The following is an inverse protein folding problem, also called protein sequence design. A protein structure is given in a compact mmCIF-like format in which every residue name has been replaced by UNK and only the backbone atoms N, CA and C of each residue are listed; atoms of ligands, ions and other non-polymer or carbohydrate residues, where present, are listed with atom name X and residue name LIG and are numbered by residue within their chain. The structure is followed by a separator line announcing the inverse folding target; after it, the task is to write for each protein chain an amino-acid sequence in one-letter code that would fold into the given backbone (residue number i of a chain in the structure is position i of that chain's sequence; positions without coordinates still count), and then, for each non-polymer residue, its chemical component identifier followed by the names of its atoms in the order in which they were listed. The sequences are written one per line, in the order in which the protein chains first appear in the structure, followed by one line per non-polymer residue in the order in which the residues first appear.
data_IF_655522233809
#
_entry.id   IF_655522233809
#
_cell.length_a   1.000
_cell.length_b   1.000
_cell.length_c   1.000
_cell.angle_alpha   90.00
_cell.angle_beta   90.00
_cell.angle_gamma   90.00
#
_symmetry.space_group_name_H-M   'P 1'
#
loop_
_entity.id
_entity.type
_entity.pdbx_description
1 polymer ?
#
# COMPACT_ATOMS: atom_id res chain seq x y z
N UNK A 1 -10.59 27.27 37.56
CA UNK A 1 -10.28 27.52 38.79
C UNK A 1 -9.22 28.29 38.86
N UNK A 2 -9.02 29.84 39.52
CA UNK A 2 -7.88 30.57 39.59
C UNK A 2 -7.24 29.88 40.81
N UNK A 3 -6.14 29.55 40.72
CA UNK A 3 -5.18 29.17 41.49
C UNK A 3 -4.27 30.16 41.57
N UNK A 4 -3.55 30.71 42.41
CA UNK A 4 -2.22 31.30 42.29
C UNK A 4 -0.66 30.39 42.21
N UNK A 5 0.10 30.32 41.41
CA UNK A 5 0.98 29.78 41.33
C UNK A 5 2.18 30.46 41.85
N UNK A 6 2.13 29.93 43.01
CA UNK A 6 3.70 30.35 43.91
C UNK A 6 4.77 30.73 43.03
N UNK A 7 4.98 32.11 42.88
CA UNK A 7 6.43 32.99 42.41
C UNK A 7 6.86 33.16 41.77
N UNK A 8 7.01 31.93 40.97
CA UNK A 8 8.10 31.96 39.69
C UNK A 8 7.51 31.56 38.30
N UNK A 9 6.38 31.38 37.86
CA UNK A 9 6.41 31.15 36.57
C UNK A 9 5.45 32.84 35.83
N UNK A 10 6.03 32.88 35.08
CA UNK A 10 5.22 33.92 34.36
C UNK A 10 4.40 33.51 32.88
N UNK A 11 3.73 34.86 32.94
CA UNK A 11 2.17 33.97 32.09
C UNK A 11 3.15 33.42 29.96
N UNK A 12 3.10 32.23 30.14
CA UNK A 12 3.25 32.41 28.82
C UNK A 12 4.85 30.91 28.92
N UNK A 13 4.68 30.71 30.18
CA UNK A 13 5.76 30.02 30.36
C UNK A 13 5.10 28.15 30.67
N UNK A 14 5.75 27.27 29.62
CA UNK A 14 5.63 26.11 29.43
C UNK A 14 6.26 25.69 31.07
N UNK A 15 5.08 24.75 31.70
CA UNK A 15 5.59 24.06 32.80
C UNK A 15 4.80 22.37 33.17
N UNK A 16 5.90 21.83 33.66
CA UNK A 16 5.50 20.55 33.90
C UNK A 16 5.31 20.35 35.03
N UNK A 17 3.68 20.00 35.33
CA UNK A 17 2.72 19.97 36.42
C UNK A 17 1.98 19.19 36.63
N UNK A 18 2.25 18.72 37.79
CA UNK A 18 1.91 16.99 38.63
C UNK A 18 0.49 17.22 39.74
N UNK A 19 -0.39 15.99 39.50
CA UNK A 19 -1.48 16.75 40.42
C UNK A 19 -1.70 15.92 41.62
N UNK A 20 -1.36 16.54 42.93
CA UNK A 20 -1.64 16.59 44.10
C UNK A 20 -2.85 16.10 44.99
N UNK A 21 -3.16 14.94 44.38
CA UNK A 21 -4.72 14.39 44.92
C UNK A 21 -4.72 14.62 46.99
N UNK A 22 -3.82 14.89 47.77
CA UNK A 22 -4.16 15.28 48.70
C UNK A 22 -4.30 16.83 49.48
N UNK A 23 -3.90 17.58 48.34
CA UNK A 23 -4.30 19.10 48.58
C UNK A 23 -5.60 19.59 47.24
N UNK A 24 -5.61 18.81 46.18
CA UNK A 24 -6.49 18.66 45.13
C UNK A 24 -6.06 20.06 44.40
N UNK A 25 -4.65 19.55 43.82
CA UNK A 25 -4.36 21.15 43.15
C UNK A 25 -3.04 20.49 42.78
N UNK A 26 -2.81 21.39 41.25
CA UNK A 26 -1.55 20.95 40.65
C UNK A 26 -0.57 21.94 40.99
N UNK A 27 0.93 21.00 41.00
CA UNK A 27 2.08 21.23 41.92
C UNK A 27 3.38 21.22 40.57
N UNK A 28 4.00 22.26 40.49
CA UNK A 28 4.87 22.48 39.36
C UNK A 28 6.34 21.33 39.78
N UNK A 29 6.87 20.47 38.87
CA UNK A 29 7.15 19.04 38.94
C UNK A 29 9.36 19.88 39.39
N UNK A 30 9.41 19.93 39.76
CA UNK A 30 10.95 20.73 40.02
C UNK A 30 12.12 19.57 39.01
N UNK A 31 12.65 19.83 38.39
CA UNK A 31 13.49 19.15 37.68
C UNK A 31 14.26 18.02 38.65
N UNK A 32 14.48 16.68 38.57
CA UNK A 32 15.08 16.07 39.44
C UNK A 32 16.47 15.98 39.69
N UNK A 33 17.12 16.72 39.12
CA UNK A 33 18.18 17.26 39.41
C UNK A 33 18.91 18.37 40.02
N UNK A 34 17.98 19.78 41.06
CA UNK A 34 17.88 20.36 42.08
C UNK A 34 18.68 21.47 41.23
N UNK A 35 18.68 21.87 40.35
CA UNK A 35 19.25 22.95 39.33
C UNK A 35 17.70 24.47 39.23
N UNK A 36 18.39 25.57 38.73
CA UNK A 36 17.39 26.90 38.83
C UNK A 36 17.55 26.44 37.33
N UNK A 37 15.91 26.83 36.82
CA UNK A 37 15.77 26.39 35.43
C UNK A 37 16.67 27.68 34.34
N UNK A 38 17.53 26.80 33.54
CA UNK A 38 18.21 27.81 32.65
C UNK A 38 17.14 28.06 31.76
N UNK A 39 17.65 29.65 31.70
CA UNK A 39 16.77 30.79 30.31
C UNK A 39 16.73 29.98 29.38
N UNK A 40 17.31 28.94 28.96
CA UNK A 40 17.97 28.38 27.14
C UNK A 40 16.89 26.96 26.75
N UNK A 41 16.01 26.69 27.69
CA UNK A 41 15.53 25.52 27.52
C UNK A 41 14.08 26.00 27.11
N UNK A 42 14.19 26.81 25.62
CA UNK A 42 12.78 26.56 25.05
C UNK A 42 12.53 25.47 24.34
N UNK A 43 11.35 25.03 25.00
CA UNK A 43 10.91 23.70 24.41
C UNK A 43 10.30 24.28 22.93
N UNK A 44 11.03 23.93 21.88
CA UNK A 44 10.47 23.56 20.40
C UNK A 44 9.30 22.79 20.45
N UNK A 45 8.52 23.59 20.22
CA UNK A 45 7.33 22.63 19.38
C UNK A 45 7.48 21.55 18.79
N UNK A 46 6.85 20.27 19.57
CA UNK A 46 6.93 18.39 18.76
C UNK A 46 6.08 19.19 17.41
N UNK A 47 7.36 19.10 16.25
CA UNK A 47 6.91 19.10 14.82
C UNK A 47 8.33 18.92 14.37
N UNK A 48 8.66 17.80 13.84
CA UNK A 48 9.58 18.00 12.67
C UNK A 48 11.00 16.87 13.00
N UNK A 49 11.10 15.64 13.22
CA UNK A 49 12.40 15.40 13.38
C UNK A 49 13.61 15.44 12.20
N UNK A 50 14.67 16.19 12.11
CA UNK A 50 15.49 16.24 11.23
C UNK A 50 16.92 15.59 11.89
N UNK A 51 17.65 14.43 10.50
CA UNK A 51 18.69 14.32 10.92
C UNK A 51 19.81 14.48 11.49
N UNK A 52 20.69 13.38 11.94
CA UNK A 52 22.22 14.08 11.96
C UNK A 52 22.78 12.76 11.79
N UNK A 53 24.16 12.87 10.35
CA UNK A 53 24.41 11.90 10.27
C UNK A 53 25.44 10.91 10.41
N UNK A 54 26.46 10.51 10.69
CA UNK A 54 27.64 10.10 10.71
C UNK A 54 28.36 9.27 9.80
N UNK A 55 29.77 9.39 9.09
CA UNK A 55 30.24 9.24 8.09
C UNK A 55 31.51 8.31 8.61
N UNK A 56 31.63 6.92 8.25
CA UNK A 56 32.70 6.78 7.51
C UNK A 56 33.45 5.89 8.90
N UNK A 57 34.48 4.63 9.07
CA UNK A 57 35.26 4.27 8.67
C UNK A 57 35.20 2.08 8.18
N UNK A 58 35.88 1.87 7.32
CA UNK A 58 36.73 0.53 6.48
C UNK A 58 37.28 -0.65 7.60
N UNK A 59 36.96 -1.40 7.75
CA UNK A 59 37.70 -2.63 7.94
C UNK A 59 37.42 -3.67 7.16
N UNK A 60 38.68 -3.90 6.05
CA UNK A 60 38.58 -4.96 5.22
C UNK A 60 39.04 -6.58 6.11
N UNK A 61 38.13 -7.40 5.99
CA UNK A 61 38.87 -8.53 6.07
C UNK A 61 38.08 -9.50 5.39
N UNK A 62 38.86 -10.30 4.31
CA UNK A 62 38.07 -11.29 3.80
C UNK A 62 37.71 -12.38 4.65
N UNK A 63 36.41 -13.38 3.96
CA UNK A 63 36.50 -14.78 3.92
C UNK A 63 35.01 -15.11 3.91
N UNK A 64 35.11 -16.54 2.95
CA UNK A 64 34.29 -16.90 2.40
C UNK A 64 32.92 -17.44 3.58
N UNK A 65 31.59 -17.21 3.05
CA UNK A 65 30.49 -18.03 3.80
C UNK A 65 29.32 -18.24 2.73
N UNK A 66 29.07 -19.69 2.23
CA UNK A 66 27.54 -19.62 2.66
C UNK A 66 27.08 -20.50 1.07
N UNK A 67 28.00 -21.30 0.49
CA UNK A 67 27.71 -22.74 -0.19
C UNK A 67 26.57 -22.87 -1.20
N UNK A 68 26.11 -21.77 -1.79
CA UNK A 68 24.91 -21.59 -2.92
C UNK A 68 25.83 -21.79 -4.17
N UNK A 69 25.74 -23.15 -5.06
CA UNK A 69 25.98 -22.94 -6.30
C UNK A 69 24.74 -22.73 -6.91
N UNK A 70 24.29 -21.25 -7.43
CA UNK A 70 23.20 -21.04 -8.38
C UNK A 70 23.46 -21.51 -9.72
N UNK A 71 23.23 -22.70 -9.89
CA UNK A 71 23.84 -23.01 -11.43
C UNK A 71 22.94 -22.05 -12.28
N UNK A 72 23.37 -21.31 -13.00
CA UNK A 72 23.90 -20.75 -14.45
C UNK A 72 22.71 -21.33 -15.72
N UNK A 73 23.17 -22.61 -15.64
CA UNK A 73 22.19 -23.73 -16.83
C UNK A 73 20.57 -23.54 -16.74
N UNK A 74 19.86 -23.49 -15.63
CA UNK A 74 18.70 -22.98 -15.56
C UNK A 74 18.31 -21.77 -16.52
N UNK A 75 19.16 -20.38 -16.66
CA UNK A 75 18.47 -19.56 -17.31
C UNK A 75 18.64 -19.63 -18.84
N UNK A 76 20.22 -20.70 -18.95
CA UNK A 76 20.06 -20.90 -20.60
C UNK A 76 19.20 -21.76 -20.89
N UNK A 77 18.93 -22.70 -20.10
CA UNK A 77 17.50 -23.54 -20.52
C UNK A 77 15.79 -22.71 -21.07
N UNK A 78 15.78 -21.77 -20.12
CA UNK A 78 14.88 -20.86 -20.42
C UNK A 78 14.94 -20.06 -21.95
N UNK A 79 15.81 -19.45 -21.51
CA UNK A 79 16.23 -18.34 -23.04
C UNK A 79 16.48 -19.34 -24.17
N UNK A 80 16.80 -20.41 -24.12
CA UNK A 80 17.11 -21.39 -25.37
C UNK A 80 15.72 -21.84 -25.68
N UNK A 81 14.83 -22.50 -24.66
CA UNK A 81 13.32 -22.70 -25.14
C UNK A 81 12.22 -22.18 -25.27
N UNK A 82 12.63 -20.26 -25.02
CA UNK A 82 11.52 -19.22 -25.59
C UNK A 82 12.50 -18.78 -26.80
N UNK A 83 13.84 -19.13 -27.03
CA UNK A 83 14.11 -19.19 -28.60
C UNK A 83 13.72 -20.23 -29.11
N UNK A 84 13.58 -21.34 -29.30
CA UNK A 84 13.61 -22.61 -29.81
C UNK A 84 12.05 -22.41 -30.28
N UNK A 85 11.10 -22.00 -29.15
CA UNK A 85 9.27 -22.35 -29.14
C UNK A 85 9.05 -20.63 -30.24
N UNK A 86 10.27 -19.52 -30.41
CA UNK A 86 9.98 -18.61 -31.18
C UNK A 86 10.10 -18.80 -33.04
N UNK A 87 11.48 -19.98 -33.11
CA UNK A 87 12.20 -19.81 -34.29
C UNK A 87 10.81 -20.82 -34.98
N UNK A 88 10.21 -21.89 -34.10
CA UNK A 88 9.74 -23.20 -34.53
C UNK A 88 7.81 -22.21 -35.10
N UNK A 89 7.44 -21.32 -33.95
CA UNK A 89 6.21 -20.44 -34.63
C UNK A 89 6.68 -19.65 -35.91
N UNK A 90 7.57 -19.17 -36.07
CA UNK A 90 8.36 -18.67 -37.21
C UNK A 90 8.18 -19.24 -38.47
N UNK A 91 8.18 -20.79 -38.58
CA UNK A 91 8.86 -21.43 -39.47
C UNK A 91 7.37 -21.90 -39.66
N UNK A 92 6.62 -22.09 -39.14
CA UNK A 92 4.94 -22.59 -38.81
C UNK A 92 4.30 -21.16 -40.01
N UNK A 93 4.30 -20.36 -39.22
CA UNK A 93 3.62 -18.95 -40.03
C UNK A 93 4.12 -18.79 -41.56
N UNK A 94 5.99 -18.70 -41.87
CA UNK A 94 6.28 -19.07 -43.21
C UNK A 94 5.79 -19.90 -43.91
N UNK A 95 5.34 -21.29 -43.10
CA UNK A 95 4.83 -22.78 -44.18
C UNK A 95 3.84 -22.09 -44.44
N UNK A 96 3.01 -21.55 -43.66
CA UNK A 96 1.70 -21.18 -43.94
C UNK A 96 0.93 -20.13 -44.84
N UNK A 97 2.16 -19.08 -44.81
CA UNK A 97 2.01 -17.84 -45.95
C UNK A 97 2.46 -18.22 -47.70
N UNK A 98 3.29 -19.14 -47.07
CA UNK A 98 3.88 -19.72 -48.55
C UNK A 98 2.74 -20.57 -49.53
N UNK A 99 2.12 -21.63 -48.48
CA UNK A 99 1.00 -22.01 -49.18
C UNK A 99 0.38 -21.56 -49.53
N UNK A 100 -0.54 -20.39 -48.34
CA UNK A 100 -1.79 -19.32 -49.38
C UNK A 100 -1.14 -18.81 -50.12
N UNK A 101 -0.05 -18.22 -50.36
CA UNK A 101 1.03 -17.64 -51.82
C UNK A 101 0.39 -18.31 -52.76
N UNK A 102 1.01 -19.31 -52.68
CA UNK A 102 0.91 -20.49 -53.60
C UNK A 102 -0.42 -20.91 -54.20
N UNK A 103 -1.73 -21.10 -53.18
CA UNK A 103 -3.07 -21.05 -53.57
C UNK A 103 -3.41 -20.11 -54.39
N UNK A 104 -3.13 -19.21 -54.11
CA UNK A 104 -3.68 -17.51 -54.37
C UNK A 104 -3.02 -16.59 -55.12
N UNK A 105 -2.07 -17.44 -56.30
CA UNK A 105 -0.89 -16.86 -56.52
C UNK A 105 -0.01 -15.74 -56.64
N UNK A 106 -0.06 -15.76 -55.55
CA UNK A 106 0.68 -13.73 -54.94
C UNK A 106 2.32 -14.03 -55.32
N UNK A 107 2.51 -12.55 -55.33
CA UNK A 107 4.22 -12.62 -55.63
C UNK A 107 4.94 -12.48 -54.14
N UNK A 108 6.10 -12.58 -54.52
CA UNK A 108 6.64 -12.98 -53.25
C UNK A 108 7.06 -11.41 -53.35
N UNK A 109 7.19 -11.26 -51.52
CA UNK A 109 7.59 -9.91 -51.10
C UNK A 109 9.10 -9.72 -50.91
N UNK A 110 9.08 -8.63 -51.58
CA UNK A 110 10.41 -8.37 -51.46
C UNK A 110 10.99 -7.07 -50.43
N UNK A 111 11.16 -8.38 -49.01
CA UNK A 111 11.67 -8.03 -48.20
C UNK A 111 12.74 -8.82 -47.40
N UNK A 112 13.67 -8.95 -47.62
CA UNK A 112 15.06 -9.17 -47.07
C UNK A 112 15.23 -8.31 -45.68
N UNK A 113 14.59 -8.07 -44.77
CA UNK A 113 14.89 -7.82 -43.51
C UNK A 113 14.47 -8.59 -42.16
N UNK A 114 14.91 -9.82 -42.21
CA UNK A 114 14.28 -11.58 -40.97
C UNK A 114 15.26 -10.78 -39.93
N UNK A 115 14.98 -11.59 -38.85
CA UNK A 115 15.12 -11.82 -37.34
C UNK A 115 16.61 -10.97 -36.87
N UNK A 116 17.45 -10.99 -37.85
CA UNK A 116 19.09 -10.33 -37.14
C UNK A 116 18.57 -9.31 -36.76
N UNK A 117 17.73 -7.80 -36.73
CA UNK A 117 17.89 -7.07 -36.60
C UNK A 117 17.26 -7.05 -34.73
N UNK A 118 16.40 -8.17 -34.31
CA UNK A 118 16.14 -8.02 -32.71
C UNK A 118 17.47 -8.36 -32.22
N UNK A 119 17.83 -9.76 -32.70
CA UNK A 119 19.11 -10.21 -32.16
C UNK A 119 19.81 -9.21 -31.26
N UNK A 120 20.04 -8.12 -32.38
CA UNK A 120 21.49 -7.56 -32.84
C UNK A 120 20.80 -6.12 -31.66
N UNK A 121 19.88 -5.88 -31.74
CA UNK A 121 19.20 -4.81 -31.16
C UNK A 121 19.30 -5.28 -29.27
N UNK A 122 18.86 -6.24 -29.02
CA UNK A 122 18.64 -6.98 -27.65
C UNK A 122 20.18 -7.49 -27.31
N UNK A 123 21.38 -7.90 -27.98
CA UNK A 123 22.84 -7.78 -27.88
C UNK A 123 23.46 -6.20 -27.41
N UNK A 124 23.16 -5.36 -28.22
CA UNK A 124 23.62 -4.02 -28.31
C UNK A 124 23.09 -3.19 -27.14
N UNK A 125 21.71 -3.62 -26.77
CA UNK A 125 21.35 -2.84 -24.89
C UNK A 125 22.07 -3.92 -24.12
N UNK A 126 22.19 -5.23 -23.73
CA UNK A 126 23.00 -5.90 -22.84
C UNK A 126 24.38 -5.23 -23.26
N UNK A 127 25.14 -5.02 -23.84
CA UNK A 127 26.35 -4.71 -24.02
C UNK A 127 26.79 -2.83 -23.74
N UNK A 128 25.11 -1.90 -23.88
CA UNK A 128 25.66 -0.46 -23.65
C UNK A 128 25.17 -0.45 -22.18
N UNK A 129 24.39 -1.53 -21.35
CA UNK A 129 24.06 -1.56 -19.99
C UNK A 129 25.12 -2.34 -19.01
N UNK A 130 26.16 -3.35 -19.79
CA UNK A 130 27.28 -3.88 -18.98
C UNK A 130 28.26 -2.90 -18.09
N UNK A 131 28.66 -1.43 -19.03
CA UNK A 131 29.72 -0.94 -17.83
C UNK A 131 28.71 -0.01 -16.85
N UNK A 132 27.59 0.02 -17.08
CA UNK A 132 26.93 0.35 -15.83
C UNK A 132 26.29 -0.41 -14.39
N UNK A 133 26.27 -1.65 -15.41
CA UNK A 133 25.78 -2.56 -14.14
C UNK A 133 27.61 -2.92 -13.29
N UNK A 134 28.56 -2.61 -13.63
CA UNK A 134 30.19 -3.03 -13.28
C UNK A 134 30.41 -1.83 -12.36
N UNK A 135 29.79 -0.64 -12.62
CA UNK A 135 30.19 0.63 -11.79
C UNK A 135 29.25 0.75 -10.57
N UNK A 136 28.23 0.30 -10.37
CA UNK A 136 27.14 0.48 -9.02
C UNK A 136 26.99 -0.24 -8.03
N UNK A 137 28.31 -0.06 -7.43
CA UNK A 137 27.98 -0.91 -6.30
C UNK A 137 28.15 -2.25 -5.90
N UNK A 138 27.05 -2.10 -4.27
CA UNK A 138 27.23 -3.98 -4.29
C UNK A 138 26.18 -4.60 -4.88
N UNK A 139 26.78 -5.37 -5.96
CA UNK A 139 25.59 -6.21 -6.77
C UNK A 139 24.01 -6.34 -6.55
N UNK A 140 23.97 -6.47 -4.92
CA UNK A 140 22.70 -6.81 -4.70
C UNK A 140 21.51 -5.95 -4.82
N UNK A 141 21.85 -4.99 -5.63
CA UNK A 141 20.89 -3.56 -5.55
C UNK A 141 20.57 -3.53 -6.80
N UNK A 142 21.91 -4.20 -8.19
CA UNK A 142 21.86 -4.09 -9.75
C UNK A 142 20.64 -5.27 -9.85
N UNK A 143 20.37 -6.45 -9.61
CA UNK A 143 19.85 -7.64 -9.64
C UNK A 143 18.43 -7.15 -9.70
N UNK A 144 17.88 -6.45 -8.68
CA UNK A 144 16.82 -6.27 -8.91
C UNK A 144 15.79 -5.33 -9.76
N UNK A 145 16.85 -3.92 -10.68
CA UNK A 145 16.43 -3.17 -10.92
C UNK A 145 16.75 -3.87 -12.24
N UNK A 146 17.46 -5.04 -12.56
CA UNK A 146 17.81 -5.29 -13.90
C UNK A 146 16.46 -6.56 -14.35
N UNK A 147 16.33 -7.79 -13.13
CA UNK A 147 14.93 -7.98 -13.40
C UNK A 147 14.03 -7.52 -13.55
N UNK A 148 13.35 -6.59 -12.87
CA UNK A 148 12.26 -6.11 -13.14
C UNK A 148 12.10 -4.92 -14.35
N UNK A 149 13.24 -4.16 -15.08
CA UNK A 149 13.94 -3.68 -15.85
C UNK A 149 13.16 -4.66 -17.49
N UNK A 150 14.01 -5.99 -16.93
CA UNK A 150 13.81 -7.14 -18.19
C UNK A 150 12.61 -7.62 -18.13
N UNK A 151 12.09 -7.60 -17.09
CA UNK A 151 10.64 -8.23 -17.06
C UNK A 151 9.45 -7.21 -17.58
N UNK A 152 9.36 -6.55 -17.24
CA UNK A 152 8.73 -5.08 -17.80
C UNK A 152 8.95 -5.04 -19.09
N UNK A 153 10.16 -5.02 -19.38
CA UNK A 153 10.49 -4.76 -21.43
C UNK A 153 9.71 -6.00 -22.04
N UNK A 154 9.83 -7.02 -21.21
CA UNK A 154 9.25 -8.31 -21.86
C UNK A 154 7.80 -8.57 -21.88
N UNK A 155 6.97 -8.00 -20.56
CA UNK A 155 5.49 -8.06 -20.73
C UNK A 155 5.33 -6.86 -22.04
N UNK A 156 6.12 -5.59 -21.78
CA UNK A 156 6.05 -4.34 -23.13
C UNK A 156 6.31 -4.85 -24.55
N UNK A 157 6.97 -5.70 -24.41
CA UNK A 157 7.30 -6.01 -25.74
C UNK A 157 5.91 -7.10 -26.60
N UNK A 158 6.11 -8.12 -25.74
CA UNK A 158 4.69 -8.91 -25.69
C UNK A 158 3.45 -8.56 -26.16
N UNK A 159 3.06 -7.14 -25.30
CA UNK A 159 2.01 -6.65 -25.84
C UNK A 159 1.84 -5.76 -27.02
N UNK A 160 3.17 -5.20 -27.66
CA UNK A 160 3.67 -4.27 -28.10
C UNK A 160 3.51 -5.36 -29.97
N UNK A 161 4.04 -6.56 -29.50
CA UNK A 161 4.04 -7.98 -30.36
C UNK A 161 2.71 -8.05 -30.95
N UNK A 162 1.57 -7.87 -30.07
CA UNK A 162 0.05 -8.04 -30.08
C UNK A 162 -0.23 -7.72 -30.79
N UNK A 163 -0.57 -6.26 -30.19
CA UNK A 163 -0.50 -5.20 -30.92
C UNK A 163 -0.27 -4.43 -32.47
N UNK A 164 0.82 -4.96 -32.16
CA UNK A 164 1.32 -5.28 -34.01
C UNK A 164 0.97 -5.90 -35.22
N UNK A 165 0.89 -7.02 -34.36
CA UNK A 165 -0.09 -8.39 -34.82
C UNK A 165 -1.45 -8.22 -35.60
N UNK A 166 -2.22 -7.39 -34.33
CA UNK A 166 -3.70 -7.04 -34.56
C UNK A 166 -3.81 -5.98 -36.01
N UNK A 167 -2.79 -4.81 -36.05
CA UNK A 167 -2.85 -4.01 -36.42
C UNK A 167 -2.34 -4.62 -38.03
N UNK A 168 -1.21 -5.23 -37.93
CA UNK A 168 -0.88 -5.79 -39.08
C UNK A 168 -2.24 -6.78 -39.71
N UNK A 169 -3.11 -7.59 -39.11
CA UNK A 169 -3.88 -7.67 -39.86
C UNK A 169 -5.38 -7.57 -40.06
N UNK A 170 -5.64 -6.10 -39.38
CA UNK A 170 -6.30 -5.61 -39.84
C UNK A 170 -5.88 -4.15 -41.20
N UNK A 171 -4.80 -3.82 -41.22
CA UNK A 171 -4.28 -3.36 -42.32
C UNK A 171 -4.49 -4.51 -43.73
N UNK A 172 -4.22 -5.76 -43.46
CA UNK A 172 -4.57 -7.09 -44.33
C UNK A 172 -5.73 -6.58 -45.12
N UNK A 173 -6.69 -7.00 -43.73
CA UNK A 173 -8.20 -7.03 -43.92
C UNK A 173 -8.34 -5.52 -44.69
N UNK A 174 -8.40 -4.37 -44.57
CA UNK A 174 -8.10 -2.93 -45.17
C UNK A 174 -7.78 -3.50 -46.57
N UNK A 175 -7.04 -3.76 -46.72
CA UNK A 175 -5.99 -3.83 -48.14
C UNK A 175 -6.99 -5.29 -49.52
N UNK A 176 -7.27 -5.92 -48.57
CA UNK A 176 -8.24 -7.47 -49.09
C UNK A 176 -9.41 -6.48 -49.65
N UNK A 177 -10.13 -5.86 -48.67
CA UNK A 177 -11.37 -4.90 -49.25
C UNK A 177 -10.76 -4.07 -49.48
N UNK A 178 -10.46 -2.89 -50.15
CA UNK A 178 -9.87 -1.93 -50.90
C UNK A 178 -9.11 -2.54 -52.44
N UNK A 179 -8.36 -3.60 -52.45
CA UNK A 179 -7.95 -3.75 -53.98
C UNK A 179 -9.35 -4.92 -54.89
N UNK A 180 -10.74 -4.83 -54.56
CA UNK A 180 -12.03 -5.15 -54.64
C UNK A 180 -12.21 -3.88 -54.88
N UNK A 181 -12.12 -2.75 -56.34
CA UNK A 181 -13.37 -2.11 -56.77
C UNK A 181 -14.56 -2.58 -56.17
N UNK A 182 -15.61 -1.59 -55.72
CA UNK A 182 -17.08 -1.72 -55.22
C UNK A 182 -17.47 -3.27 -55.97
N UNK A 183 -17.90 -4.08 -54.98
CA UNK A 183 -18.49 -5.13 -55.68
C UNK A 183 -19.76 -4.95 -55.10
N UNK A 184 -20.47 -5.30 -56.94
CA UNK A 184 -22.24 -5.53 -56.38
C UNK A 184 -21.92 -6.04 -55.46
N UNK A 185 -22.88 -5.83 -54.14
CA UNK A 185 -23.13 -6.42 -52.71
C UNK A 185 -23.64 -7.89 -52.92
N UNK A 186 -22.77 -8.40 -53.12
CA UNK A 186 -23.17 -10.28 -53.14
C UNK A 186 -23.33 -9.95 -51.30
N UNK A 187 -24.55 -10.30 -51.13
CA UNK A 187 -24.82 -11.10 -49.15
C UNK A 187 -23.34 -11.60 -48.73
N UNK A 188 -22.42 -11.01 -47.67
CA UNK A 188 -21.18 -11.50 -47.25
C UNK A 188 -21.84 -13.08 -46.76
N UNK A 189 -21.14 -14.22 -46.95
CA UNK A 189 -21.19 -15.57 -46.97
C UNK A 189 -21.37 -15.64 -45.55
N UNK A 190 -22.28 -16.08 -44.79
CA UNK A 190 -22.41 -16.33 -43.15
C UNK A 190 -21.26 -17.15 -42.83
N UNK A 191 -20.51 -16.47 -41.88
CA UNK A 191 -19.04 -17.27 -41.08
C UNK A 191 -19.71 -18.51 -41.06
N UNK A 192 -18.55 -19.27 -41.20
CA UNK A 192 -18.83 -20.97 -41.05
C UNK A 192 -18.85 -21.53 -40.29
N UNK A 193 -19.74 -22.45 -39.81
CA UNK A 193 -19.97 -22.34 -37.94
C UNK A 193 -18.68 -22.41 -36.89
N UNK A 194 -17.48 -23.20 -38.30
CA UNK A 194 -16.31 -23.58 -37.31
C UNK A 194 -15.65 -22.31 -37.14
N UNK A 195 -15.66 -20.99 -38.13
CA UNK A 195 -15.05 -19.80 -37.95
C UNK A 195 -15.41 -19.20 -36.97
N UNK A 196 -17.03 -19.24 -36.49
CA UNK A 196 -17.94 -18.53 -35.58
C UNK A 196 -17.15 -19.34 -34.08
N UNK A 197 -17.07 -20.65 -34.41
CA UNK A 197 -15.95 -21.31 -33.05
C UNK A 197 -14.95 -21.12 -32.72
N UNK A 198 -13.89 -21.03 -33.54
CA UNK A 198 -12.41 -20.61 -33.46
C UNK A 198 -12.66 -19.29 -33.02
N UNK A 199 -13.69 -17.58 -33.40
CA UNK A 199 -13.58 -16.42 -32.91
C UNK A 199 -13.78 -16.35 -31.69
N UNK A 200 -14.78 -16.92 -30.67
CA UNK A 200 -15.27 -17.52 -29.35
C UNK A 200 -14.45 -17.88 -28.69
N UNK A 201 -13.49 -19.09 -29.61
CA UNK A 201 -12.37 -19.69 -28.63
C UNK A 201 -11.58 -18.71 -28.49
N UNK A 202 -10.93 -17.96 -29.40
CA UNK A 202 -10.38 -17.11 -29.71
C UNK A 202 -10.74 -16.22 -28.33
N UNK A 203 -11.63 -15.20 -28.23
CA UNK A 203 -12.06 -14.35 -27.91
C UNK A 203 -12.42 -14.75 -25.93
N UNK A 204 -12.47 -15.82 -25.75
CA UNK A 204 -12.37 -16.78 -24.03
C UNK A 204 -11.27 -17.27 -24.09
N UNK A 205 -10.24 -17.50 -24.77
CA UNK A 205 -8.76 -17.91 -24.64
C UNK A 205 -8.12 -16.14 -24.25
N UNK A 206 -8.25 -14.98 -24.93
CA UNK A 206 -7.65 -13.50 -25.01
C UNK A 206 -8.40 -13.52 -23.34
N UNK A 207 -9.40 -13.44 -23.42
CA UNK A 207 -10.02 -12.93 -21.64
C UNK A 207 -9.42 -13.92 -20.68
N UNK A 208 -9.43 -15.07 -20.79
CA UNK A 208 -8.53 -15.56 -19.75
C UNK A 208 -6.78 -15.12 -19.92
N UNK A 209 -6.40 -14.84 -20.73
CA UNK A 209 -4.72 -14.76 -20.82
C UNK A 209 -4.86 -13.60 -20.26
N UNK A 210 -5.79 -12.37 -20.59
CA UNK A 210 -5.45 -10.73 -20.02
C UNK A 210 -6.35 -11.06 -18.47
N UNK A 211 -7.18 -11.70 -18.03
CA UNK A 211 -7.71 -11.99 -16.72
C UNK A 211 -6.32 -12.49 -15.97
N UNK A 212 -5.73 -13.38 -16.29
CA UNK A 212 -4.41 -14.30 -15.81
C UNK A 212 -3.27 -13.40 -15.41
N UNK A 213 -2.88 -12.95 -16.66
CA UNK A 213 -1.57 -12.07 -16.34
C UNK A 213 -1.50 -11.12 -15.44
N UNK A 214 -2.02 -10.59 -15.22
CA UNK A 214 -2.28 -9.62 -13.55
C UNK A 214 -1.95 -10.18 -12.46
N UNK A 215 -2.62 -11.51 -11.97
CA UNK A 215 -3.16 -11.97 -11.29
C UNK A 215 -1.51 -12.89 -11.04
N UNK A 216 -1.12 -13.60 -12.12
CA UNK A 216 0.56 -14.58 -12.20
C UNK A 216 1.45 -13.59 -11.67
N UNK A 217 1.38 -12.12 -12.37
CA UNK A 217 2.54 -11.78 -12.45
C UNK A 217 2.21 -10.79 -10.43
N UNK A 218 1.22 -10.64 -10.29
CA UNK A 218 1.37 -10.06 -9.05
C UNK A 218 1.74 -11.07 -8.05
N UNK A 219 1.22 -12.22 -7.91
CA UNK A 219 1.73 -13.42 -6.93
C UNK A 219 3.66 -13.91 -6.89
N UNK A 220 3.85 -13.47 -8.31
CA UNK A 220 5.35 -13.68 -8.58
C UNK A 220 6.14 -12.36 -7.81
N UNK A 221 5.59 -11.47 -8.05
CA UNK A 221 6.26 -10.03 -7.58
C UNK A 221 6.13 -10.32 -6.23
N UNK A 222 5.01 -10.52 -5.60
CA UNK A 222 4.99 -10.44 -4.04
C UNK A 222 5.85 -11.39 -3.86
N UNK A 223 5.83 -12.72 -3.98
CA UNK A 223 6.70 -13.58 -3.71
C UNK A 223 8.03 -13.21 -3.47
N UNK A 224 8.59 -12.78 -5.02
CA UNK A 224 10.28 -12.03 -5.33
C UNK A 224 10.23 -10.86 -4.48
N UNK A 225 9.74 -9.79 -4.56
CA UNK A 225 9.16 -9.05 -3.18
C UNK A 225 9.21 -9.51 -1.95
N UNK A 226 8.54 -10.38 -1.43
CA UNK A 226 9.05 -10.86 0.07
C UNK A 226 10.47 -11.23 0.40
N UNK A 227 10.70 -11.83 -1.05
CA UNK A 227 12.10 -12.36 -0.87
C UNK A 227 13.16 -11.61 -0.83
N UNK A 228 13.03 -10.42 -1.31
CA UNK A 228 14.31 -8.67 -1.10
C UNK A 228 13.68 -8.07 0.40
N UNK A 229 12.47 -8.02 0.58
CA UNK A 229 12.33 -7.51 1.69
C UNK A 229 12.31 -8.21 2.77
N UNK A 230 11.94 -8.88 2.87
CA UNK A 230 11.96 -9.91 4.17
C UNK A 230 13.01 -9.88 5.11
N UNK A 231 14.76 -9.94 4.64
CA UNK A 231 15.64 -10.24 5.15
C UNK A 231 16.61 -8.89 4.91
N UNK A 232 15.30 -7.64 4.33
CA UNK A 232 16.05 -6.07 4.84
C UNK A 232 15.81 -6.01 5.84
N UNK A 233 14.19 -6.22 6.16
CA UNK A 233 13.35 -5.65 7.48
C UNK A 233 13.38 -7.11 8.09
N UNK A 234 13.64 -7.26 9.29
CA UNK A 234 13.98 -8.31 10.13
C UNK A 234 12.72 -8.50 10.89
N UNK A 235 11.55 -9.16 9.92
CA UNK A 235 10.15 -9.37 9.99
C UNK A 235 10.00 -10.97 10.77
N UNK A 236 9.41 -11.02 11.65
CA UNK A 236 9.11 -12.26 12.76
C UNK A 236 7.62 -12.78 12.64
N UNK A 237 7.03 -13.63 11.85
CA UNK A 237 5.64 -14.31 12.02
C UNK A 237 5.06 -14.39 13.39
N UNK A 238 3.76 -13.59 13.53
CA UNK A 238 2.96 -13.34 14.90
C UNK A 238 2.20 -14.72 14.70
N UNK A 239 2.11 -15.54 13.95
CA UNK A 239 1.08 -16.57 14.18
C UNK A 239 -0.45 -16.12 13.74
N UNK A 240 -1.08 -17.10 13.37
CA UNK A 240 -2.74 -16.95 13.19
C UNK A 240 -3.54 -16.73 14.79
N UNK A 241 -2.77 -16.86 15.65
CA UNK A 241 -3.32 -16.52 17.47
C UNK A 241 -3.96 -14.83 17.31
N UNK A 242 -2.46 -14.54 17.08
CA UNK A 242 -2.75 -12.90 17.16
C UNK A 242 -3.52 -11.83 15.93
N UNK A 243 -3.46 -12.26 14.76
CA UNK A 243 -4.58 -12.12 13.63
C UNK A 243 -6.01 -12.43 13.95
N UNK A 244 -6.30 -13.52 14.73
CA UNK A 244 -7.69 -13.87 14.79
C UNK A 244 -8.21 -13.02 16.13
N UNK A 245 -7.57 -12.63 17.38
CA UNK A 245 -7.77 -11.55 18.05
C UNK A 245 -7.54 -10.39 17.48
N UNK A 246 -6.96 -9.69 16.28
CA UNK A 246 -7.33 -8.87 15.72
C UNK A 246 -8.97 -8.55 14.63
N UNK A 247 -8.78 -9.64 14.36
CA UNK A 247 -10.05 -9.95 13.89
C UNK A 247 -11.47 -9.84 15.15
N UNK A 248 -11.40 -10.05 15.80
CA UNK A 248 -11.99 -10.15 17.08
C UNK A 248 -12.20 -8.63 17.42
N UNK A 249 -11.24 -7.66 17.46
CA UNK A 249 -11.81 -6.71 17.89
C UNK A 249 -11.83 -6.01 16.58
N UNK A 250 -11.92 -6.42 15.30
CA UNK A 250 -12.90 -5.69 14.32
C UNK A 250 -13.93 -5.66 14.32
N UNK A 251 -14.17 -7.70 14.28
CA UNK A 251 -15.67 -7.62 14.63
C UNK A 251 -16.84 -6.70 15.60
N UNK A 252 -16.43 -6.35 16.60
CA UNK A 252 -16.52 -5.65 17.93
C UNK A 252 -17.55 -4.13 17.60
N UNK A 253 -17.37 -4.02 16.34
CA UNK A 253 -18.17 -2.44 16.14
C UNK A 253 -18.53 -2.65 14.47
N UNK A 254 -19.52 -1.40 13.84
CA UNK A 254 -19.92 -1.56 12.67
C UNK A 254 -18.57 -1.46 11.44
N UNK A 255 -17.85 -0.51 11.96
CA UNK A 255 -16.84 0.24 11.04
C UNK A 255 -15.70 -0.97 10.57
N UNK A 256 -15.49 -1.70 11.44
CA UNK A 256 -14.62 -2.64 11.45
C UNK A 256 -15.20 -3.95 10.86
N UNK A 257 -15.93 -4.27 11.08
CA UNK A 257 -17.13 -5.09 10.16
C UNK A 257 -17.29 -4.84 8.58
N UNK A 258 -17.45 -3.66 8.10
CA UNK A 258 -17.16 -3.21 6.87
C UNK A 258 -16.11 -3.19 6.36
N UNK A 259 -14.31 -2.76 7.35
CA UNK A 259 -13.00 -3.02 6.83
C UNK A 259 -12.80 -4.75 6.98
N UNK A 260 -13.42 -5.66 7.44
CA UNK A 260 -13.69 -6.99 6.76
C UNK A 260 -14.53 -7.47 5.72
N UNK A 261 -15.38 -7.26 5.74
CA UNK A 261 -16.46 -7.14 4.59
C UNK A 261 -15.30 -6.74 3.30
N UNK A 262 -14.54 -5.68 3.03
CA UNK A 262 -13.79 -5.27 1.98
C UNK A 262 -12.72 -6.34 1.85
N UNK A 263 -12.21 -6.89 2.93
CA UNK A 263 -11.63 -7.59 2.62
C UNK A 263 -11.64 -9.73 2.70
N UNK A 264 -13.02 -9.46 1.99
CA UNK A 264 -13.60 -10.94 1.40
C UNK A 264 -12.93 -11.06 -0.05
N UNK A 265 -12.27 -12.50 -0.43
CA UNK A 265 -12.60 -12.94 -1.71
C UNK A 265 -13.40 -13.07 -2.66
N UNK A 266 -13.41 -13.61 -3.76
CA UNK A 266 -14.21 -14.00 -4.36
C UNK A 266 -15.13 -15.23 -4.00
N UNK A 267 -14.47 -15.67 -3.24
CA UNK A 267 -15.34 -16.90 -2.78
C UNK A 267 -16.14 -16.92 -1.27
N UNK A 268 -15.90 -14.97 -0.82
CA UNK A 268 -16.54 -14.33 0.18
C UNK A 268 -16.37 -14.92 1.83
N UNK A 269 -14.66 -15.32 1.53
CA UNK A 269 -13.77 -15.42 2.55
C UNK A 269 -12.94 -14.38 3.02
N UNK A 270 -13.00 -14.01 4.24
CA UNK A 270 -12.10 -12.53 4.59
C UNK A 270 -10.62 -12.98 5.00
N UNK A 271 -9.67 -12.53 4.19
CA UNK A 271 -8.02 -12.81 3.92
C UNK A 271 -7.81 -11.86 4.37
N UNK A 272 -7.07 -11.72 5.84
CA UNK A 272 -6.44 -10.87 6.67
C UNK A 272 -4.76 -11.21 5.98
N UNK A 273 -4.20 -9.81 6.17
CA UNK A 273 -3.08 -9.59 5.78
C UNK A 273 -2.02 -10.91 7.04
N UNK A 274 -0.80 -11.26 6.52
CA UNK A 274 -0.47 -12.17 7.20
C UNK A 274 0.01 -10.35 8.49
N UNK A 275 0.55 -11.36 9.93
CA UNK A 275 0.86 -10.34 11.24
C UNK A 275 2.26 -10.41 11.29
N UNK A 276 2.82 -9.94 11.17
CA UNK A 276 4.67 -9.95 11.73
C UNK A 276 5.08 -8.51 12.47
N UNK A 277 5.94 -9.06 13.14
CA UNK A 277 6.80 -8.32 14.31
C UNK A 277 7.89 -7.55 13.19
N UNK A 278 7.95 -6.17 13.30
CA UNK A 278 9.37 -6.13 12.70
C UNK A 278 9.76 -5.48 13.58
N UNK A 279 11.38 -5.83 13.75
CA UNK A 279 13.21 -5.68 14.78
C UNK A 279 13.37 -4.36 14.96
N UNK A 280 13.03 -3.32 13.72
CA UNK A 280 13.87 -2.14 13.37
C UNK A 280 12.73 -1.01 13.86
N UNK A 281 13.57 -0.52 14.84
CA UNK A 281 12.86 0.98 15.60
C UNK A 281 12.58 1.99 14.04
N UNK A 282 11.68 1.42 12.94
CA UNK A 282 11.02 3.14 12.19
C UNK A 282 10.75 3.82 12.95
N UNK A 283 9.91 3.80 13.89
CA UNK A 283 9.62 4.31 15.05
C UNK A 283 8.00 4.93 14.28
N UNK A 284 7.16 4.03 13.58
CA UNK A 284 5.86 4.36 12.66
C UNK A 284 4.79 3.46 13.60
N UNK A 285 3.99 3.71 13.80
CA UNK A 285 2.91 2.77 14.13
C UNK A 285 3.13 1.19 13.96
N UNK A 286 1.67 0.33 13.76
CA UNK A 286 1.90 -0.90 12.91
C UNK A 286 1.72 -0.17 11.64
N UNK A 287 1.91 -1.05 10.80
CA UNK A 287 2.32 -0.83 9.00
C UNK A 287 1.88 -1.70 8.08
N UNK A 288 1.41 -1.41 7.04
CA UNK A 288 0.35 -2.39 5.91
C UNK A 288 1.72 -2.59 4.47
N UNK A 289 2.63 -3.88 4.68
CA UNK A 289 3.54 -3.80 3.18
C UNK A 289 2.44 -4.51 2.49
N UNK A 290 1.89 -3.22 1.38
CA UNK A 290 1.34 -3.62 0.38
C UNK A 290 1.82 -4.87 -1.04
N UNK A 291 3.28 -4.98 -0.86
CA UNK A 291 3.82 -6.04 -2.03
C UNK A 291 4.08 -7.61 -1.14
N UNK A 292 4.07 -6.93 0.43
CA UNK A 292 4.16 -8.22 1.09
C UNK A 292 2.68 -8.81 1.65
N UNK A 293 2.04 -8.28 1.67
CA UNK A 293 0.38 -8.56 1.84
C UNK A 293 0.38 -8.87 3.49
N UNK A 294 2.13 -8.00 4.02
CA UNK A 294 1.69 -8.49 5.69
C UNK A 294 1.35 -6.77 6.28
N UNK A 295 1.13 -7.06 7.62
CA UNK A 295 0.65 -5.72 8.91
C UNK A 295 2.05 -5.81 9.91
N UNK A 296 2.56 -5.36 9.79
CA UNK A 296 3.77 -5.20 10.64
C UNK A 296 3.43 -4.67 11.74
N UNK A 297 4.00 -4.84 13.09
CA UNK A 297 3.98 -4.43 13.96
C UNK A 297 4.93 -4.36 14.68
N UNK A 298 5.53 -2.85 15.06
CA UNK A 298 6.91 -2.67 15.59
C UNK A 298 6.95 -3.22 17.17
N UNK A 299 8.59 -3.64 16.84
CA UNK A 299 8.75 -4.61 18.28
C UNK A 299 8.67 -3.96 19.62
N UNK A 300 9.10 -2.22 19.85
CA UNK A 300 8.54 -1.32 20.54
C UNK A 300 6.94 -1.19 21.20
N UNK A 301 6.04 -1.87 20.62
CA UNK A 301 5.18 -1.88 20.89
C UNK A 301 4.71 -3.43 21.85
N UNK A 302 5.59 -4.30 21.86
CA UNK A 302 5.49 -5.47 22.79
C UNK A 302 6.83 -5.40 23.71
N UNK A 303 7.84 -4.43 23.37
CA UNK A 303 8.52 -4.41 24.33
C UNK A 303 8.73 -3.33 25.54
N UNK A 304 7.67 -2.14 24.77
CA UNK A 304 7.18 -0.93 26.20
C UNK A 304 6.52 -1.72 27.08
N UNK A 305 5.71 -2.49 26.82
CA UNK A 305 5.03 -3.42 27.74
C UNK A 305 5.93 -4.15 28.74
N UNK A 306 7.11 -4.50 28.76
CA UNK A 306 8.22 -5.25 29.42
C UNK A 306 7.90 -6.50 28.85
N UNK A 307 7.47 -6.92 27.68
CA UNK A 307 7.29 -8.35 27.37
C UNK A 307 8.69 -8.53 26.54
N UNK A 308 9.07 -9.48 25.98
CA UNK A 308 10.04 -10.20 24.74
C UNK A 308 8.72 -10.46 24.19
N UNK A 309 9.37 -10.79 22.52
CA UNK A 309 9.05 -11.33 21.39
C UNK A 309 8.39 -13.25 21.71
N UNK A 310 9.10 -13.63 22.15
CA UNK A 310 9.27 -14.83 22.64
C UNK A 310 7.71 -15.35 23.64
N UNK A 311 7.32 -13.97 24.95
CA UNK A 311 6.68 -14.18 26.08
C UNK A 311 5.56 -13.72 25.28
N UNK A 312 5.45 -12.73 24.78
CA UNK A 312 4.43 -11.99 23.59
C UNK A 312 3.60 -13.47 22.30
N UNK A 313 4.73 -14.03 21.98
CA UNK A 313 3.87 -15.28 21.00
C UNK A 313 3.33 -16.06 21.56
N UNK A 314 4.26 -16.58 22.91
CA UNK A 314 3.42 -17.80 23.75
C UNK A 314 2.15 -17.45 24.47
N UNK A 315 2.03 -16.23 24.64
CA UNK A 315 0.72 -15.99 25.37
C UNK A 315 -0.66 -14.87 24.72
N UNK A 316 -1.70 -15.59 24.52
CA UNK A 316 -2.82 -15.53 24.13
C UNK A 316 -3.59 -14.09 24.69
N UNK A 317 -3.15 -14.20 26.49
CA UNK A 317 -3.73 -13.04 26.87
C UNK A 317 -3.09 -11.60 26.38
N UNK A 318 -1.96 -11.54 26.37
CA UNK A 318 -0.93 -10.77 25.63
C UNK A 318 -1.28 -9.98 24.36
N UNK A 319 -1.49 -11.43 23.35
CA UNK A 319 -1.68 -11.07 21.95
C UNK A 319 -2.77 -10.00 21.98
N UNK A 320 -3.65 -10.44 23.27
CA UNK A 320 -5.64 -10.09 22.59
C UNK A 320 -5.60 -8.39 23.22
N UNK A 321 -4.41 -8.23 24.66
CA UNK A 321 -4.22 -7.26 25.24
C UNK A 321 -3.63 -6.00 24.12
N UNK A 322 -2.50 -6.54 23.52
CA UNK A 322 -2.08 -5.45 22.53
C UNK A 322 -3.19 -5.43 21.17
N UNK A 323 -4.01 -6.64 20.79
CA UNK A 323 -4.72 -5.86 19.81
C UNK A 323 -5.85 -5.25 19.59
N UNK A 324 -6.48 -5.04 21.07
CA UNK A 324 -7.31 -4.02 21.62
C UNK A 324 -6.99 -3.06 21.75
N UNK A 325 -5.61 -2.51 22.26
CA UNK A 325 -5.06 -1.25 22.35
C UNK A 325 -5.08 -0.57 20.98
N UNK A 326 -4.47 -1.52 19.68
CA UNK A 326 -3.65 -1.45 18.65
C UNK A 326 -4.82 -1.05 17.58
N UNK A 327 -6.59 -1.17 17.68
CA UNK A 327 -7.46 -1.80 17.19
C UNK A 327 -7.69 -0.04 16.14
N UNK A 328 -7.62 1.28 16.48
CA UNK A 328 -7.87 2.12 16.05
C UNK A 328 -6.62 2.23 14.61
N UNK A 329 -5.56 2.03 15.38
CA UNK A 329 -4.61 1.69 14.39
C UNK A 329 -4.39 0.56 13.68
N UNK A 330 -4.64 -0.51 13.73
CA UNK A 330 -5.32 -1.76 12.55
C UNK A 330 -6.06 -1.62 11.80
N UNK A 331 -7.14 -0.98 12.42
CA UNK A 331 -8.12 -0.26 11.35
C UNK A 331 -8.04 0.20 10.24
N UNK A 332 -6.75 1.68 10.46
CA UNK A 332 -6.14 2.15 9.76
C UNK A 332 -5.07 1.37 8.70
N UNK A 333 -4.84 0.29 9.32
CA UNK A 333 -3.85 -0.59 8.62
C UNK A 333 -4.74 -1.51 7.37
N UNK A 334 -5.26 -1.85 7.70
CA UNK A 334 -6.36 -2.61 7.57
C UNK A 334 -7.25 -1.39 5.87
N UNK A 335 -7.09 -0.51 6.31
CA UNK A 335 -7.83 0.24 5.41
C UNK A 335 -6.98 -0.09 3.96
N UNK A 336 -5.43 0.35 4.03
CA UNK A 336 -4.47 0.12 3.37
C UNK A 336 -4.16 -1.01 2.50
N UNK A 337 -4.93 -2.34 3.21
CA UNK A 337 -5.00 -3.18 2.62
C UNK A 337 -6.52 -3.66 2.13
N UNK A 338 -7.60 -2.97 1.90
CA UNK A 338 -8.88 -3.25 1.23
C UNK A 338 -8.33 -2.03 0.28
N UNK A 339 -7.36 -1.15 0.37
CA UNK A 339 -7.33 0.42 -0.67
C UNK A 339 -6.35 -0.91 -1.82
N UNK A 340 -5.70 -1.76 -1.88
CA UNK A 340 -4.53 -2.08 -2.39
C UNK A 340 -5.34 -3.37 -3.15
N UNK A 341 -6.59 -4.13 -2.29
CA UNK A 341 -7.05 -4.78 -3.26
C UNK A 341 -8.39 -4.53 -4.08
N UNK A 342 -8.98 -3.17 -3.83
CA UNK A 342 -9.38 -2.67 -4.89
C UNK A 342 -8.79 -1.96 -6.04
N UNK A 343 -7.73 -1.77 -6.42
CA UNK A 343 -7.06 -0.98 -7.62
C UNK A 343 -5.36 -1.34 -7.17
N UNK A 344 -4.67 -2.52 -7.13
CA UNK A 344 -3.41 -2.40 -7.06
C UNK A 344 -2.40 -1.65 -8.28
N UNK A 345 -3.39 -1.96 -9.35
CA UNK A 345 -2.91 -0.83 -10.83
C UNK A 345 -3.16 0.81 -11.18
N UNK A 346 -3.83 1.01 -9.92
CA UNK A 346 -4.11 2.73 -9.93
C UNK A 346 -2.71 3.36 -9.56
N UNK A 347 -2.18 4.07 -10.25
CA UNK A 347 -0.58 5.27 -9.80
C UNK A 347 -0.74 5.42 -8.09
N UNK A 348 0.32 5.43 -7.39
CA UNK A 348 0.25 5.37 -6.29
C UNK A 348 0.06 4.41 -4.83
N UNK A 349 -0.87 3.24 -5.72
CA UNK A 349 -0.75 2.18 -4.85
C UNK A 349 -0.01 0.86 -4.67
N UNK A 350 0.59 1.26 -5.31
CA UNK A 350 1.81 0.20 -5.56
C UNK A 350 3.12 0.53 -4.46
N UNK A 351 3.07 2.05 -4.67
CA UNK A 351 4.49 2.61 -4.21
C UNK A 351 3.46 3.71 -3.02
N UNK A 352 2.67 3.84 -2.55
CA UNK A 352 2.23 4.67 -1.74
C UNK A 352 2.18 5.74 -1.46
N UNK A 353 2.01 6.36 -2.70
CA UNK A 353 2.43 7.53 -2.82
C UNK A 353 1.24 9.35 -3.30
N UNK A 354 -0.11 8.50 -2.95
CA UNK A 354 -1.70 9.02 -2.83
C UNK A 354 -1.52 9.79 -1.81
N UNK A 355 -1.65 10.84 -1.27
CA UNK A 355 -1.94 11.49 -0.06
C UNK A 355 -3.59 10.87 -0.04
N UNK A 356 -4.24 10.81 -0.87
CA UNK A 356 -5.79 10.46 -0.41
C UNK A 356 -6.14 8.90 -0.10
N UNK A 357 -4.92 8.17 -0.31
CA UNK A 357 -5.45 7.17 0.71
C UNK A 357 -5.06 6.66 1.65
N UNK A 358 -3.94 7.39 2.22
CA UNK A 358 -3.90 7.78 4.35
C UNK A 358 -4.89 8.66 4.04
N UNK A 359 -5.47 9.67 3.74
CA UNK A 359 -6.52 10.79 4.43
C UNK A 359 -7.87 9.69 4.18
N UNK A 360 -8.08 8.69 3.54
CA UNK A 360 -9.57 8.03 3.44
C UNK A 360 -8.86 6.77 4.70
N UNK A 361 -7.64 6.20 5.29
CA UNK A 361 -7.21 5.41 5.94
C UNK A 361 -7.26 5.76 7.92
N UNK A 362 -6.96 6.96 7.55
CA UNK A 362 -6.78 8.04 9.22
C UNK A 362 -8.35 8.13 9.24
N UNK A 363 -9.36 8.40 8.35
CA UNK A 363 -11.09 8.62 8.51
C UNK A 363 -11.42 7.05 8.82
N UNK A 364 -10.76 6.07 8.28
CA UNK A 364 -11.52 5.03 8.80
C UNK A 364 -11.36 4.10 10.00
N UNK A 365 -9.76 4.76 10.68
CA UNK A 365 -9.53 5.13 12.02
C UNK A 365 -10.16 5.62 13.05
N UNK A 366 -11.00 7.14 12.43
CA UNK A 366 -12.06 7.67 13.12
C UNK A 366 -13.33 7.12 13.01
N UNK A 367 -13.86 6.62 11.98
CA UNK A 367 -14.90 6.14 12.14
C UNK A 367 -14.77 4.65 13.25
N UNK A 368 -13.87 3.86 13.17
CA UNK A 368 -13.75 2.78 14.42
C UNK A 368 -13.69 3.31 15.76
N UNK A 369 -13.29 4.35 16.14
CA UNK A 369 -13.52 4.93 17.68
C UNK A 369 -14.98 5.62 17.49
N UNK A 370 -15.43 6.21 16.93
CA UNK A 370 -16.79 6.63 16.29
C UNK A 370 -17.87 5.21 16.35
N UNK A 371 -17.48 4.60 15.93
CA UNK A 371 -18.45 3.18 16.25
C UNK A 371 -18.51 2.47 17.32
N UNK A 372 -16.64 2.28 17.81
CA UNK A 372 -16.84 1.51 19.24
C UNK A 372 -17.19 2.64 20.69
N UNK A 373 -17.68 4.06 20.39
CA UNK A 373 -17.85 4.81 21.17
C UNK A 373 -19.65 4.44 21.63
N UNK A 374 -20.03 4.28 19.81
CA UNK A 374 -21.69 4.26 19.75
C UNK A 374 -22.05 2.53 20.70
N UNK A 375 -21.52 1.91 20.18
CA UNK A 375 -21.56 0.24 20.61
C UNK A 375 -21.43 0.62 22.31
N UNK A 376 -20.24 1.50 22.99
CA UNK A 376 -19.65 1.42 24.36
C UNK A 376 -19.45 2.59 24.48
N UNK A 377 -20.24 3.55 25.18
CA UNK A 377 -19.34 4.88 25.43
C UNK A 377 -18.42 5.08 26.69
N UNK A 378 -17.99 3.99 27.03
CA UNK A 378 -16.89 3.49 27.95
C UNK A 378 -15.82 2.66 27.73
N UNK A 379 -15.99 2.51 26.03
CA UNK A 379 -15.24 1.66 25.43
C UNK A 379 -13.41 2.26 25.59
N UNK A 380 -12.53 1.05 25.88
CA UNK A 380 -11.75 1.46 26.32
C UNK A 380 -10.44 1.70 24.92
N UNK A 381 -9.80 3.22 25.08
CA UNK A 381 -9.88 3.73 24.20
C UNK A 381 -8.63 4.76 24.73
N UNK A 382 -7.92 4.96 24.16
CA UNK A 382 -6.34 5.30 24.39
C UNK A 382 -6.51 6.75 24.34
N UNK A 383 -6.11 7.52 25.43
CA UNK A 383 -6.31 9.61 25.57
C UNK A 383 -5.47 9.41 24.02
N UNK A 384 -4.89 9.08 23.50
CA UNK A 384 -4.17 9.64 22.49
C UNK A 384 -5.06 9.72 21.19
N UNK A 385 -5.70 8.30 20.58
CA UNK A 385 -7.10 8.07 20.11
C UNK A 385 -7.83 8.63 20.60
N UNK A 386 -8.68 8.99 21.50
CA UNK A 386 -9.32 9.93 22.08
C UNK A 386 -9.31 12.07 21.48
N UNK A 387 -7.97 12.08 21.46
CA UNK A 387 -7.72 13.56 21.47
C UNK A 387 -7.10 13.51 19.53
N UNK A 388 -7.10 12.24 19.20
CA UNK A 388 -7.15 12.78 17.35
C UNK A 388 -8.51 12.39 16.88
N UNK A 389 -9.08 11.69 17.78
CA UNK A 389 -10.40 11.68 17.37
C UNK A 389 -10.92 12.93 17.70
N UNK A 390 -10.98 13.60 19.11
CA UNK A 390 -11.81 15.30 18.64
C UNK A 390 -11.29 15.98 17.86
N UNK A 391 -9.92 16.16 17.68
CA UNK A 391 -9.49 17.02 16.63
C UNK A 391 -9.38 17.09 15.06
N UNK A 392 -10.35 15.49 14.49
CA UNK A 392 -11.18 15.52 13.63
C UNK A 392 -12.71 15.64 13.70
N UNK A 393 -12.94 15.98 14.51
CA UNK A 393 -14.16 16.22 15.02
C UNK A 393 -14.54 17.79 15.05
N UNK A 394 -13.59 18.63 15.53
CA UNK A 394 -13.27 20.05 15.43
C UNK A 394 -13.36 20.54 13.97
N UNK A 395 -12.21 19.95 13.05
CA UNK A 395 -12.19 20.56 12.06
C UNK A 395 -11.77 19.66 10.74
N UNK A 396 -12.82 19.08 10.49
CA UNK A 396 -12.38 17.90 9.12
C UNK A 396 -11.16 18.23 8.25
N UNK A 397 -11.28 19.68 7.65
CA UNK A 397 -10.24 19.81 6.44
C UNK A 397 -8.97 20.65 6.85
N UNK A 398 -9.23 20.94 8.52
CA UNK A 398 -7.44 21.61 8.92
C UNK A 398 -6.78 20.03 8.85
N UNK A 399 -7.60 19.12 9.04
CA UNK A 399 -6.96 17.50 10.11
C UNK A 399 -6.81 16.49 8.59
N UNK A 400 -7.31 16.79 7.65
CA UNK A 400 -7.21 16.65 6.74
C UNK A 400 -5.63 16.96 6.05
N UNK A 401 -5.42 18.37 6.23
CA UNK A 401 -4.11 19.60 5.98
C UNK A 401 -3.25 18.73 7.30
N UNK A 402 -3.63 18.41 8.42
CA UNK A 402 -2.08 18.40 9.00
C UNK A 402 -1.74 16.70 8.52
N UNK A 403 -2.67 16.02 8.10
CA UNK A 403 -1.82 14.71 7.45
C UNK A 403 -1.14 14.90 6.53
N UNK A 404 -1.22 15.85 5.41
CA UNK A 404 -0.94 16.32 4.33
C UNK A 404 0.68 16.93 4.81
N UNK A 405 0.57 17.82 5.83
CA UNK A 405 1.48 18.52 6.19
C UNK A 405 2.82 17.94 7.14
N UNK A 406 2.14 16.71 7.33
CA UNK A 406 2.77 16.11 8.50
C UNK A 406 4.66 15.33 7.12
N UNK A 407 5.53 15.72 8.11
CA UNK A 407 6.73 15.09 7.46
C UNK A 407 7.18 14.66 6.68
N UNK A 408 6.29 13.09 7.55
CA UNK A 408 6.25 11.55 6.49
C UNK A 408 5.71 11.42 5.30
N UNK A 409 4.71 12.18 4.97
CA UNK A 409 3.71 12.95 3.51
C UNK A 409 4.23 14.14 3.07
N UNK A 410 4.93 15.16 3.48
CA UNK A 410 5.47 15.92 3.05
C UNK A 410 5.57 15.82 0.80
N UNK A 411 6.34 14.66 0.70
CA UNK A 411 6.70 13.98 -0.48
C UNK A 411 5.63 13.52 -1.38
N UNK A 412 4.96 12.90 -0.60
CA UNK A 412 3.15 12.56 -1.14
C UNK A 412 2.77 13.55 -1.78
N UNK A 413 2.48 13.00 -3.10
CA UNK A 413 1.31 13.30 -4.31
C UNK A 413 0.43 13.66 -4.32
N UNK A 414 -0.65 14.26 -4.17
CA UNK A 414 -2.04 14.14 -4.47
C UNK A 414 -2.40 13.23 -6.08
N UNK A 415 -3.44 12.42 -5.74
CA UNK A 415 -3.81 11.67 -7.21
C UNK A 415 -4.38 12.54 -8.16
N UNK A 416 -5.30 13.06 -7.45
CA UNK A 416 -6.02 14.27 -8.49
C UNK A 416 -7.37 13.12 -9.16
N UNK A 417 -7.28 12.26 -8.59
CA UNK A 417 -8.79 11.34 -8.92
C UNK A 417 -10.37 11.64 -8.99
N UNK A 418 -11.26 12.32 -9.40
CA UNK A 418 -12.15 12.64 -9.74
C UNK A 418 -13.16 11.54 -8.39
N UNK A 419 -12.71 10.29 -8.16
CA UNK A 419 -13.35 9.77 -7.45
C UNK A 419 -13.20 9.84 -5.96
N UNK A 420 -11.81 10.06 -5.68
CA UNK A 420 -11.77 10.41 -4.53
C UNK A 420 -11.87 12.07 -3.87
N UNK A 421 -11.92 13.19 -5.09
CA UNK A 421 -12.62 14.48 -5.01
C UNK A 421 -14.28 14.41 -4.10
N UNK A 422 -15.10 13.40 -5.40
CA UNK A 422 -16.60 12.84 -4.78
C UNK A 422 -16.65 12.61 -3.78
N UNK A 423 -15.57 11.40 -3.00
CA UNK A 423 -15.77 10.27 -2.11
C UNK A 423 -15.75 11.46 -0.42
N UNK A 424 -14.31 13.08 -0.80
CA UNK A 424 -14.40 13.83 0.29
C UNK A 424 -15.45 14.72 0.72
N UNK A 425 -15.62 15.04 -0.91
CA UNK A 425 -16.60 16.10 -0.88
C UNK A 425 -18.18 15.15 -0.11
N UNK A 426 -18.24 14.22 -0.56
CA UNK A 426 -19.52 13.55 0.22
C UNK A 426 -19.26 13.57 1.41
N UNK A 427 -18.40 13.25 1.97
CA UNK A 427 -17.83 12.89 3.41
C UNK A 427 -18.05 14.88 4.13
N UNK A 428 -17.41 15.58 3.47
CA UNK A 428 -17.43 16.94 4.01
C UNK A 428 -19.18 16.96 4.73
N UNK A 429 -19.92 16.88 3.31
CA UNK A 429 -21.15 17.25 3.31
C UNK A 429 -21.64 16.83 4.60
N UNK A 430 -21.03 15.41 5.10
CA UNK A 430 -22.25 14.72 5.93
C UNK A 430 -21.64 15.14 7.21
N UNK A 431 -20.26 15.86 7.40
CA UNK A 431 -19.21 16.16 8.47
C UNK A 431 -19.97 16.57 9.85
N UNK A 432 -20.58 17.60 9.67
CA UNK A 432 -21.43 18.48 10.41
C UNK A 432 -22.62 17.72 11.59
N UNK A 433 -22.38 16.59 11.16
CA UNK A 433 -24.11 15.56 11.52
C UNK A 433 -22.96 14.72 12.58
N UNK A 434 -22.30 13.93 11.82
CA UNK A 434 -20.97 13.63 12.21
C UNK A 434 -20.43 13.99 13.96
N UNK A 435 -19.83 15.07 13.73
CA UNK A 435 -19.29 15.62 14.70
C UNK A 435 -20.29 16.13 15.48
N UNK A 436 -21.33 16.32 15.48
CA UNK A 436 -22.74 16.73 16.44
C UNK A 436 -22.81 14.93 17.36
N UNK A 437 -23.00 14.09 16.46
CA UNK A 437 -22.88 12.29 17.45
C UNK A 437 -21.73 12.51 17.76
N UNK A 438 -20.40 12.79 18.02
CA UNK A 438 -19.17 12.44 17.86
C UNK A 438 -19.13 13.33 19.49
N UNK A 439 -19.44 14.73 19.41
CA UNK A 439 -19.45 15.43 20.60
C UNK A 439 -20.33 14.93 21.43
N UNK A 440 -21.70 14.18 20.81
CA UNK A 440 -22.69 14.01 22.11
C UNK A 440 -22.06 12.00 22.65
N UNK A 441 -21.41 11.62 22.34
CA UNK A 441 -20.55 10.39 22.86
C UNK A 441 -19.71 10.76 23.90
N UNK A 442 -18.76 11.93 23.38
CA UNK A 442 -17.86 12.59 24.65
C UNK A 442 -18.51 12.93 25.62
N UNK A 443 -19.40 13.62 25.61
CA UNK A 443 -20.50 14.66 26.56
C UNK A 443 -21.10 13.06 27.62
N UNK A 444 -21.56 12.27 26.78
CA UNK A 444 -21.84 11.10 27.81
C UNK A 444 -20.75 10.03 27.95
N UNK A 445 -19.65 10.02 27.70
CA UNK A 445 -18.62 9.53 28.26
C UNK A 445 -18.03 10.17 29.71
N UNK A 446 -18.36 11.42 29.55
CA UNK A 446 -17.76 12.63 30.52
C UNK A 446 -18.95 12.77 31.33
N UNK A 447 -20.26 12.04 31.34
CA UNK A 447 -21.11 12.48 32.21
C UNK A 447 -20.68 12.87 33.81
N UNK A 448 -19.88 12.35 34.29
CA UNK A 448 -19.58 12.12 35.73
C UNK A 448 -19.13 13.42 36.12
N UNK A 449 -18.50 14.25 34.71
CA UNK A 449 -17.66 15.35 35.07
C UNK A 449 -18.84 16.74 34.09
N UNK A 450 -19.33 17.21 35.49
CA UNK A 450 -20.52 18.08 34.27
C UNK A 450 -19.77 19.30 33.50
N UNK A 451 -18.39 19.44 34.04
CA UNK A 451 -18.16 20.67 33.15
C UNK A 451 -17.47 20.37 31.57
N UNK A 452 -17.03 19.18 31.73
CA UNK A 452 -16.85 18.47 30.16
C UNK A 452 -17.91 18.06 29.75
N UNK A 453 -18.74 17.33 30.28
CA UNK A 453 -19.85 17.25 29.46
C UNK A 453 -20.78 18.61 28.84
N UNK A 454 -20.91 19.63 29.73
CA UNK A 454 -21.27 20.98 29.33
C UNK A 454 -20.59 21.49 27.86
N UNK A 455 -19.00 21.46 28.29
CA UNK A 455 -18.47 21.94 26.92
C UNK A 455 -18.60 20.77 25.69
N UNK A 456 -18.87 19.77 25.60
CA UNK A 456 -19.11 18.74 24.66
C UNK A 456 -20.53 18.95 24.11
N UNK A 457 -21.36 18.92 24.67
CA UNK A 457 -22.96 19.35 24.54
C UNK A 457 -22.67 20.69 23.76
N UNK A 458 -22.06 21.82 24.30
CA UNK A 458 -22.17 23.30 23.36
C UNK A 458 -21.05 22.71 22.03
N UNK A 459 -19.94 21.60 22.07
CA UNK A 459 -19.52 21.62 21.15
C UNK A 459 -20.75 21.23 19.79
N UNK A 460 -21.18 19.76 20.36
CA UNK A 460 -22.58 19.30 19.63
C UNK A 460 -23.05 19.85 19.28
N UNK A 461 -24.07 20.88 19.71
CA UNK A 461 -25.12 22.20 19.60
C UNK A 461 -24.15 22.79 18.06
N UNK A 462 -23.15 23.70 18.86
CA UNK A 462 -22.55 24.09 17.38
C UNK A 462 -22.03 23.86 16.22
N UNK A 463 -22.13 22.61 16.54
CA UNK A 463 -21.86 21.18 14.96
C UNK A 463 -22.90 20.89 14.40
N UNK A 464 -24.13 20.64 15.06
CA UNK A 464 -25.46 20.76 14.44
C UNK A 464 -26.13 21.81 14.10
N UNK A 465 -25.55 22.90 14.57
CA UNK A 465 -26.16 24.42 13.95
C UNK A 465 -24.92 24.77 12.08
N UNK A 466 -24.27 24.41 12.26
CA UNK A 466 -23.72 24.59 10.74
C UNK A 466 -24.13 23.13 9.77
N UNK A 467 -24.72 22.38 10.08
CA UNK A 467 -25.52 21.70 8.91
C UNK A 467 -26.55 22.30 8.37
#
# INVERSE_FOLDING_TARGET
MDGELDGAVKKGDAVLVDWDAASGTLKAVKDPQGGAPSPEAKITKMGGFGVFGVQGLLAMGAVTVGGLQITLPMMGAGLIGLGVGYLIANAVHRRALKRLRKEHNLPEPEAKFGGFGYGVLGGMLAAAFAPWAWNAGPIQAVIPVVVTGSVGLLAFLTVAGAARALYQAGRWLVRVASRRGPPEAKPAKPLSKRMKTLVVLAGLALGALVSAVPHVASEELQVRGAAVAAPAYQMEALGSAFKDEVRVQMEGNAEGRRILELLKDRGGKVRMPDMVVLNEADGVGAHYFAVLNHMAIPIERVTSKGWTLEQFRADPAKQRELAKEMAPTVAHELKHATQFRRAPWLPGVLLGEGIEFEHEAYLSGHDYIHEALKADVKADISSYDLYDYEEFLADYDKYLKAVSDNGIYQDTKPLGDPAYDAYFAARRAGWAAHAAEGYRLLAERHAGIPAIQKQYLEKAAKAEAAR
#
